data_IF_070677754227
#
_entry.id   IF_070677754227
#
_cell.length_a   1.000
_cell.length_b   1.000
_cell.length_c   1.000
_cell.angle_alpha   90.00
_cell.angle_beta   90.00
_cell.angle_gamma   90.00
#
_symmetry.space_group_name_H-M   'P 1'
#
loop_
_entity.id
_entity.type
_entity.pdbx_description
1 polymer ?
#
# COMPACT_ATOMS: atom_id res chain seq x y z
N UNK A 1 -48.39 -14.96 -37.85
CA UNK A 1 -47.94 -14.28 -37.86
C UNK A 1 -47.05 -14.88 -36.20
N UNK A 2 -45.97 -15.27 -36.20
CA UNK A 2 -45.58 -15.56 -35.22
C UNK A 2 -44.07 -14.35 -34.86
N UNK A 3 -44.50 -13.73 -33.82
CA UNK A 3 -43.69 -12.70 -33.38
C UNK A 3 -42.60 -13.57 -32.83
N UNK A 4 -41.11 -13.36 -33.44
CA UNK A 4 -40.07 -13.59 -32.45
C UNK A 4 -39.44 -12.46 -31.55
N UNK A 5 -40.04 -12.60 -30.21
CA UNK A 5 -39.52 -11.43 -29.05
C UNK A 5 -38.17 -11.79 -28.79
N UNK A 6 -37.04 -11.72 -29.66
CA UNK A 6 -35.85 -11.60 -28.91
C UNK A 6 -35.65 -10.67 -27.97
N UNK A 7 -35.11 -11.29 -26.80
CA UNK A 7 -35.18 -11.35 -25.48
C UNK A 7 -33.12 -11.44 -25.08
N UNK A 8 -32.95 -9.50 -25.83
CA UNK A 8 -31.28 -9.26 -25.78
C UNK A 8 -31.31 -9.52 -24.15
N UNK A 9 -30.85 -10.57 -23.47
CA UNK A 9 -29.61 -10.37 -22.37
C UNK A 9 -28.85 -9.66 -22.81
N UNK A 10 -28.77 -8.56 -22.04
CA UNK A 10 -27.69 -7.15 -21.65
C UNK A 10 -26.84 -8.21 -20.47
N UNK A 11 -25.84 -8.71 -21.01
CA UNK A 11 -24.73 -9.33 -20.22
C UNK A 11 -23.84 -8.03 -19.69
N UNK A 12 -24.23 -6.57 -18.56
CA UNK A 12 -23.74 -6.19 -18.03
C UNK A 12 -22.17 -6.82 -17.01
N UNK A 13 -21.02 -7.14 -18.09
CA UNK A 13 -20.04 -7.53 -17.96
C UNK A 13 -19.54 -6.13 -16.19
N UNK A 14 -19.77 -6.56 -15.36
CA UNK A 14 -19.01 -6.38 -14.55
C UNK A 14 -17.63 -6.61 -14.18
N UNK A 15 -16.58 -5.56 -14.77
CA UNK A 15 -15.49 -5.43 -14.77
C UNK A 15 -15.16 -4.72 -13.50
N UNK A 16 -14.76 -6.29 -12.27
CA UNK A 16 -14.29 -6.16 -11.18
C UNK A 16 -13.36 -6.04 -11.52
N UNK A 17 -12.74 -5.18 -10.44
CA UNK A 17 -11.27 -4.68 -10.50
C UNK A 17 -10.53 -5.80 -9.89
N UNK A 18 -10.11 -6.76 -11.09
CA UNK A 18 -9.24 -7.65 -10.76
C UNK A 18 -8.08 -7.60 -9.90
N UNK A 19 -8.01 -8.33 -8.75
CA UNK A 19 -6.99 -8.48 -7.64
C UNK A 19 -6.12 -9.00 -8.94
N UNK A 20 -4.73 -8.12 -8.87
CA UNK A 20 -3.39 -8.59 -9.88
C UNK A 20 -2.61 -8.00 -9.46
N UNK A 21 -1.24 -8.56 -9.97
CA UNK A 21 -0.03 -7.82 -9.35
C UNK A 21 0.10 -6.40 -9.78
N UNK A 22 -0.67 -5.85 -11.04
CA UNK A 22 -0.23 -4.72 -11.23
C UNK A 22 -1.14 -3.61 -9.86
N UNK A 23 -2.44 -3.90 -9.58
CA UNK A 23 -3.27 -3.28 -8.80
C UNK A 23 -2.53 -3.47 -7.37
N UNK A 24 -1.77 -4.81 -6.91
CA UNK A 24 -1.11 -4.65 -5.71
C UNK A 24 0.37 -3.43 -5.97
N UNK A 25 0.88 -3.75 -6.95
CA UNK A 25 2.02 -2.49 -7.19
C UNK A 25 2.08 -1.04 -7.17
N UNK A 26 0.71 -1.21 -7.98
CA UNK A 26 0.15 0.31 -7.71
C UNK A 26 -0.19 0.60 -5.77
N UNK A 27 -1.07 -0.34 -5.59
CA UNK A 27 -1.26 -0.33 -3.67
C UNK A 27 -0.11 -0.02 -2.88
N UNK A 28 1.17 -0.62 -3.39
CA UNK A 28 2.35 -0.13 -2.72
C UNK A 28 3.04 1.37 -2.94
N UNK A 29 3.00 1.44 -4.18
CA UNK A 29 3.16 2.99 -4.21
C UNK A 29 2.76 3.55 -4.03
N UNK A 30 0.85 3.68 -3.95
CA UNK A 30 0.48 5.26 -3.41
C UNK A 30 1.15 5.02 -2.01
N UNK A 31 1.12 3.82 -0.88
CA UNK A 31 1.23 3.72 0.15
C UNK A 31 2.94 4.75 0.05
N UNK A 32 3.62 4.16 -0.37
CA UNK A 32 5.00 5.07 -0.29
C UNK A 32 5.23 6.87 -0.44
N UNK A 33 3.94 7.32 -1.54
CA UNK A 33 3.41 8.44 -1.20
C UNK A 33 2.96 9.36 -0.36
N UNK A 34 1.94 8.63 0.33
CA UNK A 34 1.12 9.08 1.16
C UNK A 34 2.05 9.87 2.65
N UNK A 35 2.75 8.21 2.91
CA UNK A 35 4.13 7.99 3.87
C UNK A 35 5.00 9.38 3.25
N UNK A 36 5.59 9.79 2.26
CA UNK A 36 6.50 10.33 2.04
C UNK A 36 5.87 11.87 2.30
N UNK A 37 4.49 12.12 1.58
CA UNK A 37 3.94 13.27 1.62
C UNK A 37 3.27 13.84 3.22
N UNK A 38 3.51 12.85 4.03
CA UNK A 38 2.55 13.18 5.41
C UNK A 38 1.28 12.90 5.21
N UNK A 39 0.66 12.51 4.58
CA UNK A 39 -0.81 12.91 4.05
C UNK A 39 -1.30 11.49 4.78
N UNK A 40 -1.64 12.33 5.99
CA UNK A 40 -2.46 11.61 7.64
C UNK A 40 -3.84 11.26 6.85
N UNK A 41 -5.03 11.28 5.98
CA UNK A 41 -5.82 10.85 5.34
C UNK A 41 -5.90 10.04 4.60
N UNK A 42 -4.55 10.10 3.86
CA UNK A 42 -4.29 9.30 2.80
C UNK A 42 -3.72 7.51 3.71
N UNK A 43 -2.94 8.04 4.97
CA UNK A 43 -2.79 6.78 5.39
C UNK A 43 -3.33 6.24 6.32
N UNK A 44 -4.81 7.29 6.58
CA UNK A 44 -5.87 6.34 7.56
C UNK A 44 -6.49 5.56 6.32
N UNK A 45 -6.56 5.93 4.88
CA UNK A 45 -7.49 5.12 3.75
C UNK A 45 -6.25 3.98 3.81
N UNK A 46 -5.05 3.95 3.48
CA UNK A 46 -4.29 2.83 2.76
C UNK A 46 -3.95 1.71 3.55
N UNK A 47 -4.04 1.83 4.93
CA UNK A 47 -3.88 1.10 5.91
C UNK A 47 -4.68 0.19 6.47
N UNK A 48 -4.70 -0.74 6.91
CA UNK A 48 -5.82 -1.86 7.49
C UNK A 48 -5.71 -1.31 8.76
N UNK A 49 -7.00 -1.75 9.21
CA UNK A 49 -7.44 -1.46 11.18
C UNK A 49 -6.69 -2.44 11.92
N UNK A 50 -6.60 -3.30 11.69
CA UNK A 50 -5.39 -4.24 12.00
C UNK A 50 -4.09 -4.72 11.42
N UNK A 51 -3.37 -3.24 11.45
CA UNK A 51 -2.12 -3.36 11.11
C UNK A 51 -1.05 -3.52 11.82
N UNK A 52 -0.24 -4.61 11.66
CA UNK A 52 1.33 -4.84 12.30
C UNK A 52 2.25 -4.38 11.49
N UNK A 53 2.85 -3.42 12.09
CA UNK A 53 4.26 -3.03 11.70
C UNK A 53 5.07 -2.84 12.28
N UNK A 54 6.45 -3.53 11.52
CA UNK A 54 7.45 -3.79 12.04
C UNK A 54 8.99 -3.01 11.60
N UNK A 55 9.53 -2.45 12.24
CA UNK A 55 10.28 -1.94 12.34
C UNK A 55 11.95 -2.25 11.81
N UNK A 56 12.93 -1.66 10.98
CA UNK A 56 14.16 -2.62 11.32
C UNK A 56 14.93 -2.26 12.39
N UNK A 57 14.07 -1.29 13.62
CA UNK A 57 14.99 -1.41 14.87
C UNK A 57 14.19 -2.40 15.64
N UNK A 58 13.12 -3.31 15.52
CA UNK A 58 12.36 -4.16 15.86
C UNK A 58 11.27 -3.44 16.46
N UNK A 59 10.89 -2.12 16.72
CA UNK A 59 9.81 -1.58 16.62
C UNK A 59 8.54 -1.96 16.39
N UNK A 60 7.74 -2.40 17.44
CA UNK A 60 6.27 -2.70 16.81
C UNK A 60 5.05 -1.68 16.66
N UNK A 61 4.84 -0.93 15.81
CA UNK A 61 3.55 -0.23 15.68
C UNK A 61 2.19 -0.95 15.33
N UNK A 62 1.27 -0.32 15.90
CA UNK A 62 -0.08 -0.69 15.14
C UNK A 62 -0.95 0.66 14.00
N UNK A 63 -1.51 0.64 13.53
CA UNK A 63 -2.06 1.50 12.62
C UNK A 63 -2.39 3.35 12.91
N UNK A 64 -2.79 3.27 14.75
CA UNK A 64 -2.90 4.45 15.67
C UNK A 64 -1.43 5.28 16.12
N UNK A 65 -0.74 4.44 16.19
CA UNK A 65 0.88 4.13 16.67
C UNK A 65 1.75 4.94 15.83
N UNK A 66 1.62 4.33 14.39
CA UNK A 66 2.25 4.11 13.44
C UNK A 66 1.89 5.68 12.69
N UNK A 67 0.63 6.27 12.60
CA UNK A 67 0.23 7.69 12.22
C UNK A 67 0.83 8.59 12.58
N UNK A 68 0.31 8.34 14.05
CA UNK A 68 0.94 9.31 15.21
C UNK A 68 2.48 9.31 15.10
N UNK A 69 3.32 8.53 14.83
CA UNK A 69 4.76 8.62 14.91
C UNK A 69 4.93 9.52 13.73
N UNK A 70 4.49 9.05 12.25
CA UNK A 70 4.03 10.02 11.26
C UNK A 70 4.39 11.97 11.27
N UNK A 71 2.47 11.56 11.90
CA UNK A 71 2.42 12.84 12.60
C UNK A 71 3.38 13.82 13.28
N UNK A 72 4.12 13.31 14.38
CA UNK A 72 5.21 14.18 15.34
C UNK A 72 6.31 14.39 14.42
N UNK A 73 6.53 13.93 13.25
CA UNK A 73 7.77 14.17 12.58
C UNK A 73 8.98 13.10 12.77
N UNK A 74 8.25 12.15 14.11
CA UNK A 74 9.09 11.21 14.25
C UNK A 74 9.86 9.94 13.03
N UNK A 75 8.79 9.85 12.59
CA UNK A 75 8.97 8.55 11.18
C UNK A 75 9.26 9.94 10.03
N UNK A 76 9.94 10.40 9.26
CA UNK A 76 9.99 11.60 8.43
C UNK A 76 10.97 11.36 7.09
N UNK A 77 10.22 10.58 6.11
CA UNK A 77 10.34 10.06 4.60
C UNK A 77 10.54 11.24 3.65
N UNK A 78 11.84 11.18 3.32
CA UNK A 78 11.82 12.41 2.30
C UNK A 78 11.87 11.63 0.76
N UNK A 79 11.95 10.70 0.50
CA UNK A 79 11.90 9.52 -0.70
C UNK A 79 12.22 8.13 -0.09
N UNK A 80 11.02 7.62 -0.68
CA UNK A 80 11.06 5.97 -0.61
C UNK A 80 11.31 5.46 -2.50
N UNK A 81 12.22 4.76 -2.26
CA UNK A 81 12.45 4.26 -4.16
C UNK A 81 12.89 2.92 -3.68
N UNK A 82 11.29 2.27 -4.41
CA UNK A 82 11.95 0.45 -4.68
C UNK A 82 13.18 0.17 -5.43
N UNK A 83 13.85 -0.15 -5.28
CA UNK A 83 15.33 -1.06 -6.22
C UNK A 83 15.10 -2.23 -6.84
N UNK A 84 13.92 -3.21 -5.87
CA UNK A 84 13.46 -4.19 -6.51
C UNK A 84 11.99 -4.44 -5.90
N UNK A 85 11.11 -5.14 -6.34
CA UNK A 85 9.54 -5.39 -6.10
C UNK A 85 9.01 -6.11 -6.85
N UNK A 86 8.81 -7.33 -6.37
CA UNK A 86 7.96 -8.61 -6.65
C UNK A 86 6.65 -9.00 -6.02
N UNK A 87 5.34 -9.28 -6.73
CA UNK A 87 3.86 -9.42 -6.43
C UNK A 87 3.78 -10.68 -6.72
N UNK A 88 2.91 -11.03 -5.06
CA UNK A 88 2.25 -12.28 -5.68
C UNK A 88 1.01 -12.19 -4.81
N UNK A 89 -0.09 -12.61 -5.58
CA UNK A 89 -1.39 -12.83 -5.45
C UNK A 89 -1.93 -13.91 -4.92
N UNK A 90 -2.52 -14.19 -3.59
CA UNK A 90 -3.15 -15.47 -3.11
C UNK A 90 -4.64 -15.17 -2.76
N UNK A 91 -5.67 -15.11 -3.64
CA UNK A 91 -6.68 -15.02 -3.70
C UNK A 91 -7.12 -12.98 -2.82
N UNK A 92 -7.60 -13.21 -1.80
CA UNK A 92 -7.35 -11.68 -1.43
C UNK A 92 -6.51 -11.31 -0.63
N UNK A 93 -5.65 -12.10 -0.73
CA UNK A 93 -4.06 -11.52 0.05
C UNK A 93 -2.97 -11.09 -0.77
N UNK A 94 -2.59 -10.52 -1.27
CA UNK A 94 -1.54 -9.96 -1.65
C UNK A 94 0.01 -9.79 -0.72
N UNK A 95 1.37 -10.02 -1.92
CA UNK A 95 2.51 -10.37 -0.93
C UNK A 95 3.37 -9.35 -1.31
N UNK A 96 3.78 -8.09 -1.36
CA UNK A 96 5.13 -7.16 -2.35
C UNK A 96 6.11 -7.46 -1.07
N UNK A 97 7.59 -8.53 -1.88
CA UNK A 97 8.82 -8.14 -1.31
C UNK A 97 9.79 -7.57 -2.33
N UNK A 98 10.87 -7.12 -1.87
CA UNK A 98 12.09 -6.18 -1.92
C UNK A 98 12.86 -5.68 -1.62
N UNK A 99 13.49 -4.60 -2.68
CA UNK A 99 14.35 -3.94 -1.72
C UNK A 99 14.07 -2.32 -1.61
N UNK A 100 13.81 -1.73 -0.63
CA UNK A 100 13.92 -0.48 -0.61
C UNK A 100 15.16 0.46 -0.08
N UNK A 101 15.54 2.08 -1.17
CA UNK A 101 15.87 2.96 -0.72
C UNK A 101 15.55 4.22 -0.15
N UNK A 102 16.02 4.25 1.28
CA UNK A 102 14.96 5.33 1.93
C UNK A 102 15.64 6.19 2.11
N UNK A 103 15.64 7.60 1.89
CA UNK A 103 16.16 8.63 2.11
C UNK A 103 15.38 9.28 3.50
N UNK A 104 15.96 9.21 4.82
CA UNK A 104 15.22 9.82 6.24
C UNK A 104 15.99 11.61 6.06
N UNK A 105 14.78 12.07 6.21
CA UNK A 105 15.81 13.61 7.53
C UNK A 105 15.30 13.42 9.11
N UNK A 106 16.03 13.72 10.02
CA UNK A 106 16.07 14.02 11.35
C UNK A 106 15.75 15.55 11.36
N UNK A 107 15.39 15.96 12.79
CA UNK A 107 15.07 16.50 12.68
C UNK A 107 15.76 18.06 13.01
N UNK A 108 17.72 17.83 13.19
CA UNK A 108 18.30 18.51 12.44
C UNK A 108 18.62 18.89 11.48
N UNK A 109 17.79 18.42 10.52
CA UNK A 109 18.05 18.79 8.99
C UNK A 109 18.66 17.20 8.39
N UNK A 110 19.46 16.70 9.13
CA UNK A 110 20.81 15.73 8.69
C UNK A 110 19.53 14.55 7.96
N UNK A 111 20.44 14.10 6.51
CA UNK A 111 19.37 13.33 5.89
C UNK A 111 20.84 11.73 6.22
N UNK A 112 20.06 11.02 6.24
CA UNK A 112 20.51 9.50 5.57
C UNK A 112 19.89 8.32 5.03
N UNK A 113 20.44 7.22 4.14
CA UNK A 113 19.58 6.48 3.45
C UNK A 113 19.99 5.45 3.98
N UNK A 114 18.92 4.83 4.12
CA UNK A 114 18.39 3.22 4.36
C UNK A 114 18.11 2.39 3.27
N UNK A 115 18.79 1.36 2.89
CA UNK A 115 18.56 0.16 2.33
C UNK A 115 18.59 -0.83 3.09
N UNK A 116 17.17 -1.37 3.00
CA UNK A 116 16.52 -2.53 3.36
C UNK A 116 15.83 -3.42 2.46
N UNK A 117 15.49 -4.63 3.19
CA UNK A 117 14.72 -5.53 2.05
C UNK A 117 13.15 -5.91 2.94
N UNK A 118 12.21 -5.57 2.03
CA UNK A 118 10.93 -5.48 2.95
C UNK A 118 9.89 -6.41 2.81
N UNK A 119 8.73 -6.49 3.06
CA UNK A 119 7.76 -7.81 3.34
C UNK A 119 6.73 -6.89 3.69
N UNK A 120 5.59 -6.80 2.57
CA UNK A 120 4.48 -6.08 3.25
C UNK A 120 3.51 -7.13 2.36
N UNK A 121 2.09 -7.26 3.48
CA UNK A 121 1.21 -8.01 3.31
C UNK A 121 -0.42 -7.12 2.78
N UNK A 122 -0.78 -7.08 1.63
CA UNK A 122 -2.61 -6.47 1.14
C UNK A 122 -3.47 -7.46 1.70
N UNK A 123 -4.37 -7.23 2.07
CA UNK A 123 -5.64 -7.91 2.11
C UNK A 123 -7.09 -7.00 0.94
N UNK A 124 -7.54 -7.69 0.64
CA UNK A 124 -8.18 -6.97 -0.69
C UNK A 124 -9.83 -7.20 0.64
N UNK A 125 -9.91 -5.50 0.82
CA UNK A 125 -11.11 -5.58 1.47
C UNK A 125 -12.41 -4.96 0.44
N UNK A 126 -13.69 -5.71 0.55
CA UNK A 126 -14.61 -5.29 0.20
C UNK A 126 -15.40 -3.65 0.76
N UNK A 127 -15.59 -3.08 0.30
CA UNK A 127 -15.63 -1.53 0.20
C UNK A 127 -17.22 -1.34 0.90
#
# INVERSE_FOLDING_TARGET
>A
MKKLLILGCLLASFAGFAQNEESLKEAELNRFKVMVAKDLPGLQAVLHKDLVYFHSSGVQDNKDSYIASVASGKSSYVAITPEEMQQRVYGKTGINTGILSILQQAADGSQTTIRLRFTDVFVYADK
#
